data_IF_449363618017
#
_entry.id   IF_449363618017
#
_cell.length_a   1.000
_cell.length_b   1.000
_cell.length_c   1.000
_cell.angle_alpha   90.00
_cell.angle_beta   90.00
_cell.angle_gamma   90.00
#
_symmetry.space_group_name_H-M   'P 1'
#
loop_
_entity.id
_entity.type
_entity.pdbx_description
1 polymer ?
#
# COMPACT_ATOMS: atom_id res chain seq x y z
N UNK A 1 7.07 -3.75 9.67
CA UNK A 1 5.59 -3.80 9.04
C UNK A 1 5.95 -4.41 7.75
N UNK A 2 5.63 -5.26 7.46
CA UNK A 2 5.23 -6.33 6.35
C UNK A 2 3.96 -5.85 5.36
N UNK A 3 4.71 -5.00 4.16
CA UNK A 3 4.06 -4.78 3.03
C UNK A 3 3.77 -5.69 2.12
N UNK A 4 2.34 -6.17 1.72
CA UNK A 4 1.87 -7.02 0.92
C UNK A 4 1.24 -6.21 0.00
N UNK A 5 1.76 -5.66 -1.48
CA UNK A 5 1.27 -4.96 -2.28
C UNK A 5 0.75 -5.42 -3.47
N UNK A 6 -0.97 -5.84 -3.47
CA UNK A 6 -1.45 -6.63 -4.70
C UNK A 6 -2.24 -5.80 -5.70
N UNK A 7 -1.42 -5.58 -7.01
CA UNK A 7 -2.01 -5.49 -8.51
C UNK A 7 -3.22 -6.17 -8.73
N UNK A 8 -4.31 -5.22 -9.02
CA UNK A 8 -5.46 -6.16 -9.53
C UNK A 8 -5.83 -4.88 -10.87
N UNK A 9 -5.59 -5.96 -12.22
CA UNK A 9 -5.37 -5.25 -13.58
C UNK A 9 -4.52 -4.27 -13.75
N UNK A 10 -3.55 -4.03 -13.12
CA UNK A 10 -2.24 -3.55 -12.98
C UNK A 10 -1.09 -3.57 -12.73
N UNK A 11 0.07 -3.84 -13.42
CA UNK A 11 1.62 -4.00 -12.60
C UNK A 11 1.90 -3.46 -11.61
N UNK A 12 2.25 -3.65 -10.53
CA UNK A 12 2.96 -3.17 -9.30
C UNK A 12 4.16 -2.66 -10.01
N UNK A 13 4.64 -1.43 -10.75
CA UNK A 13 6.07 -0.72 -10.42
C UNK A 13 6.43 -0.64 -9.35
N UNK A 14 7.78 -0.17 -9.32
CA UNK A 14 8.60 0.36 -7.90
C UNK A 14 7.98 1.43 -7.60
N UNK A 15 7.47 2.53 -9.08
CA UNK A 15 7.36 3.55 -8.50
C UNK A 15 6.07 3.76 -7.86
N UNK A 16 5.05 3.09 -7.79
CA UNK A 16 3.92 2.72 -7.10
C UNK A 16 4.02 2.37 -5.82
N UNK A 17 5.22 1.03 -5.43
CA UNK A 17 5.60 0.94 -4.48
C UNK A 17 6.30 2.22 -3.38
N UNK A 18 6.95 2.68 -4.13
CA UNK A 18 7.96 3.60 -3.27
C UNK A 18 6.93 4.53 -3.10
N UNK A 19 5.88 5.52 -3.64
CA UNK A 19 5.04 6.47 -3.59
C UNK A 19 3.90 5.85 -2.11
N UNK A 20 3.82 4.48 -1.88
CA UNK A 20 2.95 3.66 -0.51
C UNK A 20 3.83 3.96 0.07
N UNK A 21 5.07 3.57 0.24
CA UNK A 21 5.59 3.15 1.53
C UNK A 21 6.60 4.33 2.06
N UNK A 22 5.86 5.59 1.08
CA UNK A 22 6.19 6.99 1.47
C UNK A 22 5.19 7.60 2.03
N UNK A 23 4.41 7.41 1.35
CA UNK A 23 2.68 7.23 2.62
C UNK A 23 2.75 6.63 3.95
N UNK A 24 3.15 5.86 3.98
CA UNK A 24 2.82 4.66 5.50
C UNK A 24 3.63 5.29 6.14
N UNK A 25 5.09 5.54 5.90
CA UNK A 25 6.21 6.09 6.52
C UNK A 25 5.27 7.40 7.37
N UNK A 26 4.98 8.13 6.68
CA UNK A 26 4.09 9.59 7.55
C UNK A 26 3.38 8.89 8.71
N UNK A 27 2.63 7.44 8.21
CA UNK A 27 1.31 7.26 9.13
C UNK A 27 2.75 6.64 10.45
N UNK A 28 3.79 6.18 10.19
CA UNK A 28 4.74 5.83 11.37
C UNK A 28 4.95 6.49 12.84
N UNK A 29 4.88 7.76 13.02
CA UNK A 29 4.83 8.96 13.50
C UNK A 29 3.82 8.48 14.27
N UNK A 30 2.76 7.97 13.73
CA UNK A 30 1.22 8.16 14.51
C UNK A 30 0.84 6.91 15.42
N UNK A 31 1.54 5.90 14.56
CA UNK A 31 1.21 4.56 14.99
C UNK A 31 2.74 3.62 15.49
N UNK A 32 2.38 2.73 16.85
CA UNK A 32 3.48 2.12 16.97
C UNK A 32 3.64 0.89 16.10
N UNK A 33 4.64 0.71 15.29
CA UNK A 33 4.34 -0.22 14.32
C UNK A 33 5.29 -0.99 14.71
N UNK A 34 4.78 -2.07 15.59
CA UNK A 34 5.14 -3.38 15.73
C UNK A 34 5.69 -4.43 14.60
N UNK A 35 6.14 -5.30 14.48
CA UNK A 35 6.79 -6.25 13.57
C UNK A 35 5.88 -7.47 13.02
N UNK A 36 5.02 -7.28 13.98
CA UNK A 36 3.42 -8.53 13.99
C UNK A 36 2.17 -7.32 12.96
N UNK A 37 2.31 -6.39 12.52
CA UNK A 37 1.44 -4.98 11.89
C UNK A 37 1.78 -5.62 10.06
N UNK A 38 1.06 -6.58 9.68
CA UNK A 38 0.97 -6.84 8.19
C UNK A 38 0.34 -5.43 7.41
N UNK A 39 0.26 -4.83 6.48
CA UNK A 39 -0.09 -3.75 5.77
C UNK A 39 -0.12 -4.33 4.16
N UNK A 40 -1.82 -4.63 3.78
CA UNK A 40 -1.73 -5.45 2.69
C UNK A 40 -2.74 -3.92 1.92
N UNK A 41 -1.94 -3.94 0.92
CA UNK A 41 -2.34 -3.13 -0.14
C UNK A 41 -2.88 -2.88 -1.87
N UNK A 42 -4.18 -3.30 -1.45
CA UNK A 42 -4.97 -3.76 -2.81
C UNK A 42 -5.22 -2.80 -3.54
N UNK A 43 -4.33 -2.56 -4.80
CA UNK A 43 -4.48 -1.63 -6.02
C UNK A 43 -5.38 -1.97 -7.38
N UNK A 44 -6.57 -1.57 -7.40
CA UNK A 44 -7.30 -2.27 -8.45
C UNK A 44 -7.22 -0.66 -9.61
N UNK A 45 -7.17 -1.06 -11.12
CA UNK A 45 -7.53 -0.26 -12.27
C UNK A 45 -8.47 -0.43 -12.90
N UNK A 46 -9.80 0.41 -13.00
CA UNK A 46 -10.73 0.05 -13.57
C UNK A 46 -10.62 1.33 -15.13
N UNK A 47 -11.25 1.01 -15.74
CA UNK A 47 -11.56 1.69 -16.61
C UNK A 47 -11.99 3.65 -17.04
N UNK A 48 -12.23 3.36 -15.38
CA UNK A 48 -12.91 5.00 -15.18
C UNK A 48 -12.44 5.16 -13.81
N UNK A 49 -10.97 4.91 -13.61
CA UNK A 49 -10.23 5.78 -12.46
C UNK A 49 -9.82 3.99 -11.30
N UNK A 50 -9.14 4.78 -10.59
CA UNK A 50 -8.44 3.58 -9.69
C UNK A 50 -9.18 3.49 -7.50
N UNK A 51 -9.12 2.38 -7.64
CA UNK A 51 -9.22 2.01 -6.20
C UNK A 51 -8.28 1.64 -5.70
N UNK A 52 -7.76 2.16 -4.30
CA UNK A 52 -7.23 1.65 -3.56
C UNK A 52 -7.46 1.11 -1.79
N UNK A 53 -7.47 0.24 -1.86
CA UNK A 53 -7.68 -0.32 0.03
C UNK A 53 -6.55 -0.68 0.71
N UNK A 54 -6.60 -0.32 1.58
CA UNK A 54 -5.55 -0.31 2.71
C UNK A 54 -5.87 -1.02 3.73
N UNK A 55 -5.28 -2.26 4.40
CA UNK A 55 -5.83 -3.05 5.30
C UNK A 55 -4.75 -2.60 5.97
N UNK A 56 -4.35 -2.23 7.51
CA UNK A 56 -3.37 -2.07 8.08
C UNK A 56 -3.43 -2.88 9.39
#
# INVERSE_FOLDING_TARGET
MKYQIIGKNIEVTEGIRSAIESKLSRMNKYFVINEDVTCRVVVRSYKVGAKIEVTI
#
